data_IF_250795488470
#
_entry.id   IF_250795488470
#
_cell.length_a   1.000
_cell.length_b   1.000
_cell.length_c   1.000
_cell.angle_alpha   90.00
_cell.angle_beta   90.00
_cell.angle_gamma   90.00
#
_symmetry.space_group_name_H-M   'P 1'
#
loop_
_entity.id
_entity.type
_entity.pdbx_description
1 polymer ?
#
# COMPACT_ATOMS: atom_id res chain seq x y z
N UNK A 1 -12.47 21.70 -43.34
CA UNK A 1 -11.90 21.68 -41.41
C UNK A 1 -12.21 20.80 -40.78
N UNK A 2 -11.98 19.62 -40.47
CA UNK A 2 -12.37 18.86 -39.37
C UNK A 2 -11.53 19.44 -37.93
N UNK A 3 -12.00 19.33 -37.11
CA UNK A 3 -11.47 19.69 -35.76
C UNK A 3 -11.50 18.35 -35.25
N UNK A 4 -9.79 17.92 -35.00
CA UNK A 4 -9.64 17.13 -34.08
C UNK A 4 -9.73 17.63 -32.65
N UNK A 5 -10.46 16.26 -32.01
CA UNK A 5 -11.24 16.01 -31.04
C UNK A 5 -10.35 15.22 -29.93
N UNK A 6 -9.50 15.68 -28.72
CA UNK A 6 -8.05 14.83 -28.11
C UNK A 6 -9.67 13.59 -27.51
N UNK A 7 -9.73 12.46 -27.78
CA UNK A 7 -10.32 11.50 -27.00
C UNK A 7 -9.70 11.96 -25.40
N UNK A 8 -10.38 11.26 -24.08
CA UNK A 8 -9.72 11.30 -23.17
C UNK A 8 -9.41 9.97 -22.61
N UNK A 9 -7.81 10.03 -23.34
CA UNK A 9 -7.18 8.73 -23.49
C UNK A 9 -6.82 8.27 -22.13
N UNK A 10 -7.20 7.12 -21.41
CA UNK A 10 -6.78 6.61 -20.21
C UNK A 10 -7.27 7.09 -18.83
N UNK A 11 -8.13 6.21 -17.93
CA UNK A 11 -8.44 6.42 -16.90
C UNK A 11 -7.11 5.93 -15.93
N UNK A 12 -5.91 7.13 -15.49
CA UNK A 12 -4.67 6.70 -15.32
C UNK A 12 -4.89 7.11 -13.88
N UNK A 13 -5.68 6.52 -13.26
CA UNK A 13 -5.55 6.80 -11.68
C UNK A 13 -4.24 6.95 -11.05
N UNK A 14 -4.48 8.56 -10.66
CA UNK A 14 -2.95 9.00 -10.38
C UNK A 14 -2.15 8.29 -9.47
N UNK A 15 -0.75 7.68 -9.43
CA UNK A 15 -0.14 6.87 -8.68
C UNK A 15 -0.66 7.46 -7.29
N UNK A 16 -0.48 8.61 -7.14
CA UNK A 16 -0.90 8.95 -5.08
C UNK A 16 -2.01 8.66 -5.05
N UNK A 17 -2.80 8.46 -5.27
CA UNK A 17 -4.22 7.92 -5.00
C UNK A 17 -4.22 6.26 -4.74
N UNK A 18 -3.46 5.51 -5.52
CA UNK A 18 -3.16 3.82 -5.40
C UNK A 18 -2.00 4.18 -4.41
N UNK A 19 -1.40 4.59 -3.97
CA UNK A 19 -0.05 4.35 -3.19
C UNK A 19 -1.20 4.48 -1.92
N UNK A 20 -2.19 6.00 -1.62
CA UNK A 20 -2.92 6.39 -0.61
C UNK A 20 -3.90 5.03 -0.16
N UNK A 21 -4.39 4.33 -1.06
CA UNK A 21 -5.46 3.14 -0.91
C UNK A 21 -3.88 1.55 -0.28
N UNK A 22 -3.17 1.63 -0.95
CA UNK A 22 -2.01 0.95 -0.89
C UNK A 22 -1.78 1.01 0.79
N UNK A 23 -1.19 2.13 1.33
CA UNK A 23 -1.11 2.58 2.63
C UNK A 23 -1.92 2.48 3.67
N UNK A 24 -3.13 2.64 3.13
CA UNK A 24 -4.67 2.37 4.40
C UNK A 24 -4.64 0.86 4.36
N UNK A 25 -4.75 -0.09 3.35
CA UNK A 25 -4.72 -1.22 3.59
C UNK A 25 -3.33 -1.90 4.68
N UNK A 26 -2.34 -1.44 4.06
CA UNK A 26 -1.07 -1.87 5.07
C UNK A 26 -1.65 -1.36 6.46
N UNK A 27 -1.52 -0.17 6.91
CA UNK A 27 -2.79 0.10 8.44
C UNK A 27 -3.67 -0.99 8.76
N UNK A 28 -4.76 -1.06 7.53
CA UNK A 28 -5.78 -1.92 8.49
C UNK A 28 -5.44 -3.21 8.96
N UNK A 29 -3.98 -4.32 7.76
CA UNK A 29 -3.89 -5.44 7.94
C UNK A 29 -3.14 -5.65 9.43
N UNK A 30 -2.28 -4.48 9.38
CA UNK A 30 -1.20 -4.20 10.81
C UNK A 30 -2.01 -4.22 12.19
N UNK A 31 -3.02 -2.92 11.59
CA UNK A 31 -4.25 -2.88 13.01
C UNK A 31 -4.75 -4.51 13.18
N UNK A 32 -4.96 -5.34 12.21
CA UNK A 32 -5.96 -6.23 12.24
C UNK A 32 -4.84 -7.41 12.66
N UNK A 33 -3.77 -7.25 13.22
CA UNK A 33 -2.67 -8.37 13.42
C UNK A 33 -2.44 -7.94 14.70
N UNK A 34 -2.15 -6.70 15.65
CA UNK A 34 -1.69 -6.20 16.81
C UNK A 34 -2.81 -5.37 17.71
N UNK A 35 -4.08 -5.15 16.95
CA UNK A 35 -5.37 -4.80 17.42
C UNK A 35 -4.81 -2.48 18.00
N UNK A 36 -4.04 -2.66 17.85
CA UNK A 36 -3.66 -1.21 18.13
C UNK A 36 -2.96 -0.23 16.89
N UNK A 37 -4.09 0.97 17.19
CA UNK A 37 -3.37 1.96 15.67
C UNK A 37 -1.78 2.36 16.28
N UNK A 38 -1.74 2.49 17.36
CA UNK A 38 0.45 2.90 17.05
C UNK A 38 1.23 1.82 16.88
N UNK A 39 0.62 0.42 17.10
CA UNK A 39 1.82 -0.38 16.79
C UNK A 39 1.51 -0.64 15.68
N UNK A 40 0.58 -0.92 14.96
CA UNK A 40 0.29 -0.69 13.44
C UNK A 40 0.85 0.11 12.77
N UNK A 41 1.15 1.49 12.60
CA UNK A 41 2.06 2.48 12.32
C UNK A 41 3.32 2.22 12.68
N UNK A 42 3.71 1.93 13.63
CA UNK A 42 5.33 1.54 13.98
C UNK A 42 5.55 0.37 13.27
N UNK A 43 4.99 -0.81 13.57
CA UNK A 43 5.34 -1.89 12.19
C UNK A 43 4.96 -1.65 10.92
N UNK A 44 4.47 -0.79 9.99
CA UNK A 44 4.55 -0.47 8.97
C UNK A 44 5.54 0.61 8.83
N UNK A 45 5.96 1.70 9.45
CA UNK A 45 7.09 2.27 9.78
C UNK A 45 8.75 1.35 10.07
N UNK A 46 8.39 -0.32 10.74
CA UNK A 46 9.53 -0.78 10.41
C UNK A 46 9.96 -2.22 9.40
N UNK A 47 8.72 -1.82 8.69
CA UNK A 47 8.48 -2.53 7.19
C UNK A 47 9.09 -1.52 5.88
N UNK A 48 8.88 -0.66 6.43
CA UNK A 48 9.61 0.53 5.02
C UNK A 48 11.26 -0.29 4.94
N UNK A 49 10.99 -0.27 3.57
CA UNK A 49 12.17 -0.26 2.64
C UNK A 49 12.83 0.59 2.11
N UNK A 50 13.87 1.76 2.54
CA UNK A 50 13.83 3.06 2.39
C UNK A 50 15.20 2.84 0.59
N UNK A 51 15.30 1.51 0.21
CA UNK A 51 16.01 1.02 -0.43
C UNK A 51 15.23 0.86 -1.75
N UNK A 52 14.08 0.91 -1.59
CA UNK A 52 13.11 1.27 -2.85
C UNK A 52 12.44 2.26 -3.27
N UNK A 53 12.14 2.22 -4.46
CA UNK A 53 11.39 3.39 -5.07
C UNK A 53 9.99 4.06 -4.11
N UNK A 54 9.73 5.30 -3.59
CA UNK A 54 8.74 5.48 -2.77
C UNK A 54 7.17 4.60 -3.21
N UNK A 55 6.69 4.79 -4.77
CA UNK A 55 5.80 4.35 -5.32
C UNK A 55 5.68 2.83 -4.75
N UNK A 56 6.97 1.82 -4.75
CA UNK A 56 6.87 0.22 -4.39
C UNK A 56 6.51 0.27 -3.01
N UNK A 57 7.59 1.24 -2.04
CA UNK A 57 7.49 0.67 -0.76
C UNK A 57 6.36 0.69 0.24
N UNK A 58 5.20 1.46 0.11
CA UNK A 58 3.79 0.80 0.16
C UNK A 58 3.60 -0.60 -0.18
N UNK A 59 3.64 -0.88 -0.76
CA UNK A 59 3.16 -2.23 -1.58
C UNK A 59 3.80 -3.43 -1.05
N UNK A 60 5.57 -3.08 -0.76
CA UNK A 60 6.39 -4.04 0.04
C UNK A 60 5.62 -4.15 1.30
N UNK A 61 5.41 -2.62 2.31
CA UNK A 61 5.04 -3.17 3.50
C UNK A 61 3.72 -3.76 3.30
N UNK A 62 2.88 -3.75 2.53
CA UNK A 62 1.68 -4.56 2.65
C UNK A 62 1.89 -6.17 2.29
N UNK A 63 2.90 -6.50 1.42
CA UNK A 63 3.38 -7.74 1.02
C UNK A 63 3.93 -8.52 2.41
N UNK A 64 4.51 -7.69 3.03
CA UNK A 64 5.07 -8.23 4.47
C UNK A 64 4.46 -8.34 5.38
N UNK A 65 3.77 -7.37 5.41
CA UNK A 65 2.20 -7.80 6.40
C UNK A 65 1.57 -9.03 6.02
N UNK A 66 1.15 -9.41 4.86
CA UNK A 66 0.48 -10.36 4.60
C UNK A 66 1.90 -11.59 4.75
N UNK A 67 2.56 -11.41 4.77
CA UNK A 67 3.30 -12.78 5.41
C UNK A 67 3.37 -13.01 6.67
N UNK A 68 3.54 -11.97 7.41
CA UNK A 68 3.04 -11.74 9.13
C UNK A 68 1.87 -12.93 9.33
N UNK A 69 0.62 -12.15 8.64
CA UNK A 69 -0.72 -12.63 8.99
C UNK A 69 -1.08 -14.21 8.38
N UNK A 70 -0.12 -14.54 7.52
CA UNK A 70 -0.22 -15.91 6.68
C UNK A 70 0.26 -16.86 7.52
N UNK A 71 1.12 -16.60 8.37
CA UNK A 71 2.46 -16.86 9.04
C UNK A 71 1.93 -16.86 10.20
N UNK A 72 0.88 -17.19 10.83
CA UNK A 72 0.34 -17.34 12.39
C UNK A 72 0.93 -18.86 12.58
N UNK A 73 1.48 -18.93 13.83
CA UNK A 73 1.69 -20.43 14.40
C UNK A 73 0.60 -21.05 14.42
N UNK A 74 0.35 -22.50 13.67
CA UNK A 74 -0.52 -22.87 14.16
C UNK A 74 -0.26 -23.72 15.14
N UNK A 75 -0.99 -23.49 15.93
CA UNK A 75 -1.02 -23.86 17.69
C UNK A 75 -2.27 -24.74 17.50
#
# INVERSE_FOLDING_TARGET
>A
MEKENPSPSSSQVPASILQSVVVRDAVLTAFSLTGSLSAATALCSSLVDDELPEVHQAAAVLARLHQIAMHRPKH
#
